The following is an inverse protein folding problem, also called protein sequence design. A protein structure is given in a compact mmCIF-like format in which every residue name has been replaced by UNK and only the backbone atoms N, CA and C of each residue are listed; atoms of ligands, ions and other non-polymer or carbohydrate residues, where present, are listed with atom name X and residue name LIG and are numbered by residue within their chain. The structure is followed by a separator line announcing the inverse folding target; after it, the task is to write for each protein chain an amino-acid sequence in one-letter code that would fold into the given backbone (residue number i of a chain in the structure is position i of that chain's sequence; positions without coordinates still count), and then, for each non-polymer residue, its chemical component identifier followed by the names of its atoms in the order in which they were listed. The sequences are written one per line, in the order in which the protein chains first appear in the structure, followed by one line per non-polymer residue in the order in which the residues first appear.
data_IF_952499274186
#
_entry.id   IF_952499274186
#
_cell.length_a   1.000
_cell.length_b   1.000
_cell.length_c   1.000
_cell.angle_alpha   90.00
_cell.angle_beta   90.00
_cell.angle_gamma   90.00
#
_symmetry.space_group_name_H-M   'P 1'
#
loop_
_entity.id
_entity.type
_entity.pdbx_description
1 polymer ?
#
# COMPACT_ATOMS: atom_id res chain seq x y z
N UNK A 1 -29.74 -17.14 9.86
CA UNK A 1 -30.08 -17.14 11.20
C UNK A 1 -29.20 -15.64 11.21
N UNK A 2 -29.66 -14.85 11.72
CA UNK A 2 -28.78 -13.71 12.35
C UNK A 2 -27.37 -14.13 13.07
N UNK A 3 -26.26 -13.88 12.97
CA UNK A 3 -25.17 -14.30 13.51
C UNK A 3 -25.12 -13.12 14.61
N UNK A 4 -25.29 -12.41 15.66
CA UNK A 4 -25.18 -11.20 16.74
C UNK A 4 -23.55 -11.20 16.53
N UNK A 5 -23.07 -10.65 15.54
CA UNK A 5 -21.69 -10.28 15.41
C UNK A 5 -21.45 -8.67 16.60
N UNK A 6 -20.56 -8.65 16.92
CA UNK A 6 -19.90 -7.45 17.89
C UNK A 6 -20.32 -5.94 16.93
N UNK A 7 -20.21 -5.05 17.77
CA UNK A 7 -21.28 -3.72 17.15
C UNK A 7 -19.80 -3.03 17.81
N UNK A 8 -19.19 -2.33 16.13
CA UNK A 8 -18.09 -1.20 16.54
C UNK A 8 -19.10 -0.05 16.13
N UNK A 9 -18.50 1.00 17.01
CA UNK A 9 -19.01 2.42 16.95
C UNK A 9 -18.19 3.67 16.69
N UNK A 10 -18.56 4.09 15.44
CA UNK A 10 -17.65 5.22 15.23
C UNK A 10 -18.09 6.43 15.59
N UNK A 11 -17.60 7.57 16.58
CA UNK A 11 -18.10 8.35 17.21
C UNK A 11 -18.15 9.69 16.59
N UNK A 12 -18.24 10.45 15.79
CA UNK A 12 -17.91 11.73 15.16
C UNK A 12 -17.82 12.91 16.10
N UNK A 13 -16.94 13.52 16.05
CA UNK A 13 -16.91 15.04 16.45
C UNK A 13 -17.77 16.24 15.89
N UNK A 14 -19.40 15.70 15.65
CA UNK A 14 -19.84 16.49 14.54
C UNK A 14 -21.39 16.40 15.07
N UNK A 15 -22.44 16.54 14.72
CA UNK A 15 -23.72 16.93 15.07
C UNK A 15 -24.29 16.85 13.25
N UNK A 16 -25.26 15.87 13.68
CA UNK A 16 -26.08 15.42 12.25
C UNK A 16 -26.95 16.34 12.10
N UNK A 17 -27.22 17.27 12.96
CA UNK A 17 -28.21 18.35 12.69
C UNK A 17 -27.99 19.41 11.56
N UNK A 18 -28.38 20.46 10.27
CA UNK A 18 -28.12 21.22 9.68
C UNK A 18 -27.02 22.06 10.04
N UNK A 19 -27.65 22.88 10.97
CA UNK A 19 -26.77 23.68 11.70
C UNK A 19 -25.24 23.10 12.38
N UNK A 20 -25.50 22.33 12.75
CA UNK A 20 -24.13 21.32 12.91
C UNK A 20 -23.19 20.88 12.21
N UNK A 21 -23.95 20.79 10.57
CA UNK A 21 -23.32 20.70 9.46
C UNK A 21 -22.27 21.84 9.04
N UNK A 22 -23.08 22.80 8.96
CA UNK A 22 -22.68 24.58 8.71
C UNK A 22 -21.66 24.30 9.44
N UNK A 23 -22.04 24.32 11.05
CA UNK A 23 -20.50 24.59 11.85
C UNK A 23 -19.71 23.61 11.53
N UNK A 24 -19.25 22.44 11.25
CA UNK A 24 -18.48 21.06 11.07
C UNK A 24 -17.47 22.51 9.56
N UNK A 25 -17.93 22.03 9.25
CA UNK A 25 -17.88 23.14 7.13
C UNK A 25 -16.91 24.63 7.58
N UNK A 26 -17.41 25.38 8.28
CA UNK A 26 -16.90 26.63 8.79
C UNK A 26 -15.79 26.47 9.78
N UNK A 27 -15.68 25.48 10.53
CA UNK A 27 -14.97 25.08 11.39
C UNK A 27 -13.69 24.53 10.91
N UNK A 28 -13.95 23.86 9.57
CA UNK A 28 -13.18 22.96 8.75
C UNK A 28 -11.84 24.28 7.88
N UNK A 29 -12.71 25.26 7.33
CA UNK A 29 -12.35 25.99 6.80
C UNK A 29 -11.17 27.30 7.50
N UNK A 30 -11.69 27.08 9.18
CA UNK A 30 -11.24 28.15 10.05
C UNK A 30 -9.93 27.25 11.24
N UNK A 31 -9.87 26.13 10.63
CA UNK A 31 -8.68 25.50 11.06
C UNK A 31 -7.55 25.57 10.09
N UNK A 32 -6.20 25.66 10.80
CA UNK A 32 -5.17 25.01 10.26
C UNK A 32 -4.75 23.86 9.96
N UNK A 33 -4.23 23.89 8.41
CA UNK A 33 -3.97 22.43 7.31
C UNK A 33 -3.63 21.33 8.11
N UNK A 34 -3.08 21.71 9.86
CA UNK A 34 -2.77 20.41 9.74
C UNK A 34 -3.77 19.81 11.24
N UNK A 35 -4.69 20.41 11.13
CA UNK A 35 -5.42 20.09 12.06
C UNK A 35 -7.08 19.43 11.51
N UNK A 36 -6.99 18.16 11.47
CA UNK A 36 -8.36 18.09 11.01
C UNK A 36 -9.30 17.99 12.30
N UNK A 37 -10.89 18.66 12.28
CA UNK A 37 -11.46 18.57 13.15
C UNK A 37 -12.30 17.55 13.30
N UNK A 38 -12.20 16.38 12.73
CA UNK A 38 -12.50 15.11 13.33
C UNK A 38 -11.88 14.16 12.21
N UNK A 39 -10.94 13.44 12.49
CA UNK A 39 -10.14 12.73 11.94
C UNK A 39 -11.43 11.18 10.85
N UNK A 40 -12.33 11.20 12.24
CA UNK A 40 -13.15 10.07 11.63
C UNK A 40 -14.24 10.50 10.63
N UNK A 41 -14.37 11.80 10.31
CA UNK A 41 -15.12 12.38 9.11
C UNK A 41 -14.51 12.24 7.87
N UNK A 42 -12.95 12.84 8.04
CA UNK A 42 -12.13 12.52 7.15
C UNK A 42 -11.62 10.81 6.23
N UNK A 43 -12.19 10.35 7.35
CA UNK A 43 -12.09 8.34 7.10
C UNK A 43 -13.68 7.96 6.51
N UNK A 44 -14.70 8.48 6.68
CA UNK A 44 -15.90 7.79 6.60
C UNK A 44 -16.66 9.08 5.08
N UNK A 45 -16.39 9.82 5.05
CA UNK A 45 -17.00 10.98 4.35
C UNK A 45 -15.90 11.20 3.28
N UNK A 46 -14.98 11.19 3.42
CA UNK A 46 -13.49 12.24 2.70
C UNK A 46 -13.56 13.25 2.76
N UNK A 47 -14.14 14.28 4.31
CA UNK A 47 -13.88 15.75 3.82
C UNK A 47 -15.71 16.25 4.18
N UNK A 48 -15.60 17.04 3.45
CA UNK A 48 -16.78 18.58 2.93
C UNK A 48 -18.02 17.52 2.63
N UNK A 49 -18.22 16.22 2.27
CA UNK A 49 -19.21 15.19 1.63
C UNK A 49 -20.46 14.79 3.19
N UNK A 50 -21.42 14.70 2.73
CA UNK A 50 -22.09 14.25 3.58
C UNK A 50 -22.89 12.66 3.33
N UNK A 51 -22.38 12.42 2.57
CA UNK A 51 -22.32 11.07 2.03
C UNK A 51 -21.17 10.11 2.01
N UNK A 52 -21.29 8.72 2.94
CA UNK A 52 -20.31 7.92 2.93
C UNK A 52 -19.00 7.79 1.32
N UNK A 53 -17.78 7.65 1.42
CA UNK A 53 -17.30 8.15 0.54
C UNK A 53 -17.31 6.80 -0.28
N UNK A 54 -16.83 6.31 -1.39
CA UNK A 54 -16.81 5.76 -2.19
C UNK A 54 -15.34 4.36 -1.23
N UNK A 55 -14.73 4.58 -0.85
CA UNK A 55 -13.46 4.13 0.17
C UNK A 55 -14.16 3.32 1.29
N UNK A 56 -14.89 4.14 1.47
CA UNK A 56 -15.60 3.88 2.93
C UNK A 56 -15.79 2.86 2.51
N UNK A 57 -17.12 2.74 1.52
CA UNK A 57 -18.07 1.73 1.47
C UNK A 57 -17.44 0.38 1.40
N UNK A 58 -15.99 0.45 0.67
CA UNK A 58 -15.27 -0.68 0.48
C UNK A 58 -14.83 -1.45 1.98
N UNK A 59 -14.19 -0.39 2.55
CA UNK A 59 -13.57 -0.69 3.94
C UNK A 59 -14.31 -1.51 4.95
N UNK A 60 -15.54 -0.46 5.10
CA UNK A 60 -16.97 -1.17 6.16
C UNK A 60 -17.29 -2.73 5.17
N UNK A 61 -17.30 -2.96 4.41
CA UNK A 61 -17.78 -4.51 3.50
C UNK A 61 -16.92 -5.00 4.16
N UNK A 62 -15.15 -4.69 4.40
CA UNK A 62 -14.48 -5.52 5.14
C UNK A 62 -14.41 -6.22 6.58
N UNK A 63 -15.56 -4.80 7.14
CA UNK A 63 -15.36 -5.36 8.86
C UNK A 63 -16.63 -6.08 9.16
N UNK A 64 -16.86 -7.76 9.60
CA UNK A 64 -17.55 -8.16 9.43
C UNK A 64 -18.36 -8.55 10.53
N UNK A 65 -18.65 -7.09 11.10
CA UNK A 65 -19.58 -6.82 12.47
C UNK A 65 -20.59 -5.57 12.17
N UNK A 66 -21.47 -5.07 12.89
CA UNK A 66 -22.59 -4.12 12.92
C UNK A 66 -21.61 -2.75 13.64
N UNK A 67 -21.53 -2.24 12.04
CA UNK A 67 -20.71 -0.84 12.17
C UNK A 67 -21.71 0.16 12.20
N UNK A 68 -21.69 0.89 13.19
CA UNK A 68 -22.46 1.71 13.63
C UNK A 68 -21.52 3.13 13.37
N UNK A 69 -22.12 4.31 12.96
CA UNK A 69 -21.43 5.93 12.85
C UNK A 69 -22.50 6.49 13.35
N UNK A 70 -22.58 7.33 14.51
CA UNK A 70 -23.11 8.06 14.99
C UNK A 70 -22.78 10.00 15.05
N UNK A 71 -23.19 10.35 15.16
CA UNK A 71 -22.66 11.69 15.56
C UNK A 71 -23.26 11.71 16.95
N UNK A 72 -23.00 13.16 17.37
CA UNK A 72 -22.83 13.66 19.18
C UNK A 72 -24.57 13.80 19.71
N UNK A 73 -25.03 14.29 18.64
CA UNK A 73 -26.78 13.99 18.77
C UNK A 73 -27.83 12.46 18.71
N UNK A 74 -26.85 11.43 18.10
CA UNK A 74 -27.72 10.54 18.11
C UNK A 74 -27.30 9.86 18.75
N UNK A 75 -26.20 9.95 19.71
CA UNK A 75 -25.40 8.89 20.89
C UNK A 75 -26.67 8.35 21.94
N UNK A 76 -26.95 7.14 21.99
CA UNK A 76 -27.86 6.56 23.02
C UNK A 76 -27.75 6.91 24.49
N UNK A 77 -28.16 7.25 25.30
CA UNK A 77 -27.89 7.15 26.73
C UNK A 77 -26.73 6.97 27.14
N UNK A 78 -26.42 5.67 27.57
CA UNK A 78 -25.22 4.39 27.62
C UNK A 78 -24.05 5.10 27.40
N UNK A 79 -24.03 5.48 26.35
CA UNK A 79 -22.71 5.66 25.40
C UNK A 79 -22.51 7.02 25.79
N UNK A 80 -22.86 8.07 25.98
CA UNK A 80 -22.90 9.25 26.25
C UNK A 80 -22.39 8.98 27.93
N UNK A 81 -23.13 8.06 28.73
CA UNK A 81 -22.43 8.45 30.20
C UNK A 81 -21.28 7.13 29.99
N UNK A 82 -20.87 6.43 29.23
CA UNK A 82 -19.41 5.54 29.06
C UNK A 82 -18.44 6.46 28.53
N UNK A 83 -18.82 7.65 27.69
CA UNK A 83 -17.79 8.79 26.97
C UNK A 83 -17.37 9.75 28.00
N UNK A 84 -18.59 10.06 29.24
CA UNK A 84 -18.59 11.23 30.14
C UNK A 84 -17.43 10.85 31.32
N UNK A 85 -18.27 9.26 32.06
CA UNK A 85 -17.10 8.82 32.81
C UNK A 85 -16.01 8.21 32.89
N UNK A 86 -15.41 8.31 31.49
CA UNK A 86 -14.12 8.04 31.32
C UNK A 86 -13.52 9.17 30.80
N UNK A 87 -13.93 10.34 30.07
CA UNK A 87 -13.57 11.11 29.42
C UNK A 87 -12.86 11.77 28.67
N UNK A 88 -13.92 10.78 27.72
CA UNK A 88 -13.13 10.31 26.25
C UNK A 88 -13.06 11.28 25.61
N UNK A 89 -12.20 11.87 24.95
CA UNK A 89 -12.10 12.94 23.51
C UNK A 89 -12.76 12.27 22.48
N UNK A 90 -13.58 13.06 21.30
CA UNK A 90 -14.06 12.46 19.98
C UNK A 90 -12.61 12.99 19.02
N UNK A 91 -12.68 12.35 17.99
CA UNK A 91 -13.52 10.89 17.55
C UNK A 91 -13.07 10.35 18.44
N UNK A 92 -13.53 8.98 18.51
CA UNK A 92 -13.16 7.38 19.26
C UNK A 92 -14.09 6.41 18.41
N UNK A 93 -13.24 5.63 18.35
CA UNK A 93 -13.74 3.93 18.23
C UNK A 93 -14.36 3.04 18.70
N UNK A 94 -15.45 2.68 19.63
CA UNK A 94 -15.92 1.89 20.21
C UNK A 94 -16.01 0.19 19.68
N UNK A 95 -15.52 -0.62 20.60
CA UNK A 95 -16.08 -1.79 20.28
C UNK A 95 -17.06 -2.33 21.46
N UNK A 96 -17.98 -3.19 21.12
CA UNK A 96 -18.74 -4.19 22.14
C UNK A 96 -18.95 -5.53 21.88
N UNK A 97 -18.77 -6.49 22.39
CA UNK A 97 -18.86 -7.78 22.35
C UNK A 97 -20.00 -8.09 22.07
N UNK A 98 -20.68 -9.13 21.64
CA UNK A 98 -22.05 -9.54 21.00
C UNK A 98 -22.75 -9.95 22.64
N UNK A 99 -21.67 -10.48 23.89
CA UNK A 99 -22.59 -10.80 25.74
C UNK A 99 -23.83 -10.16 25.63
N UNK A 100 -24.84 -9.71 26.09
CA UNK A 100 -25.56 -8.80 26.65
C UNK A 100 -25.07 -7.89 27.43
N UNK A 101 -24.15 -8.22 28.41
CA UNK A 101 -23.48 -7.60 29.39
C UNK A 101 -22.11 -7.09 29.66
N UNK A 102 -21.61 -7.00 28.19
CA UNK A 102 -20.30 -6.83 27.26
C UNK A 102 -19.70 -5.35 27.77
N UNK A 103 -18.82 -4.70 28.62
CA UNK A 103 -18.53 -3.65 28.82
C UNK A 103 -18.39 -2.63 27.20
N UNK A 104 -18.69 -1.78 27.01
CA UNK A 104 -17.76 -1.17 26.06
C UNK A 104 -16.27 -0.77 26.16
N UNK A 105 -15.42 -0.70 25.17
CA UNK A 105 -14.04 -0.44 25.33
C UNK A 105 -13.84 0.43 23.98
N UNK A 106 -12.60 0.63 24.34
CA UNK A 106 -12.09 2.33 23.29
C UNK A 106 -11.07 1.51 22.65
N UNK A 107 -11.28 1.16 21.26
CA UNK A 107 -10.22 0.71 20.23
C UNK A 107 -9.64 1.78 19.80
N UNK A 108 -10.11 2.69 19.43
CA UNK A 108 -9.24 3.87 18.45
C UNK A 108 -9.73 4.77 18.84
N UNK A 109 -9.08 5.79 19.49
CA UNK A 109 -9.01 7.34 20.27
C UNK A 109 -8.54 8.24 19.12
N UNK A 110 -8.84 9.61 19.96
CA UNK A 110 -8.45 10.36 18.90
C UNK A 110 -7.44 10.92 18.30
N UNK A 111 -6.11 10.39 19.11
CA UNK A 111 -4.56 10.61 18.86
C UNK A 111 -4.48 9.76 17.86
N UNK A 112 -4.63 8.45 18.11
CA UNK A 112 -4.60 7.38 16.65
C UNK A 112 -5.24 7.51 15.23
N UNK A 113 -6.83 7.92 15.60
CA UNK A 113 -7.55 8.63 14.16
C UNK A 113 -6.78 9.45 13.67
N UNK A 114 -6.43 10.50 14.34
CA UNK A 114 -5.58 11.63 13.89
C UNK A 114 -4.68 11.56 12.58
N UNK A 115 -3.87 10.11 13.03
CA UNK A 115 -2.85 9.73 12.44
C UNK A 115 -3.34 8.83 11.21
N UNK A 116 -4.46 8.22 11.29
CA UNK A 116 -4.46 7.13 10.48
C UNK A 116 -6.16 7.66 9.38
N UNK A 117 -6.08 8.79 9.48
CA UNK A 117 -8.00 9.51 9.27
C UNK A 117 -7.83 9.76 7.89
N UNK A 118 -7.33 9.28 6.78
CA UNK A 118 -6.70 8.51 5.33
C UNK A 118 -6.21 7.01 4.67
N UNK A 119 -5.80 6.42 5.74
CA UNK A 119 -5.41 5.17 5.29
C UNK A 119 -6.47 4.65 6.03
N UNK A 120 -7.29 3.66 5.12
CA UNK A 120 -8.09 2.66 5.30
C UNK A 120 -7.77 1.24 5.49
N UNK A 121 -6.65 1.23 4.94
CA UNK A 121 -5.58 0.13 5.38
C UNK A 121 -4.95 0.28 6.89
N UNK A 122 -3.98 0.96 6.90
CA UNK A 122 -4.13 1.33 8.41
C UNK A 122 -4.79 0.88 9.55
N UNK A 123 -6.42 1.88 9.40
CA UNK A 123 -7.23 1.73 9.79
C UNK A 123 -7.64 -0.08 10.07
N UNK A 124 -7.99 -0.80 9.56
CA UNK A 124 -8.16 -2.03 9.61
C UNK A 124 -7.31 -2.83 10.09
N UNK A 125 -6.18 -2.52 9.56
CA UNK A 125 -4.87 -3.48 10.40
C UNK A 125 -5.22 -2.86 12.06
N UNK A 126 -5.21 -1.61 12.69
CA UNK A 126 -5.00 -1.26 13.69
C UNK A 126 -6.56 -1.56 14.81
N UNK A 127 -7.76 -1.50 13.93
CA UNK A 127 -9.28 -1.90 14.36
C UNK A 127 -9.09 -3.56 14.80
N UNK A 128 -8.31 -4.34 13.77
CA UNK A 128 -7.94 -5.86 14.06
C UNK A 128 -7.36 -5.63 15.32
N UNK A 129 -6.18 -5.41 15.40
CA UNK A 129 -5.50 -5.57 16.49
C UNK A 129 -5.31 -5.11 18.07
N UNK A 130 -6.12 -4.12 17.71
CA UNK A 130 -7.13 -3.55 19.23
C UNK A 130 -8.00 -4.48 19.44
N UNK A 131 -9.32 -5.12 18.51
CA UNK A 131 -10.28 -5.72 19.26
C UNK A 131 -9.39 -7.09 19.56
N UNK A 132 -8.50 -7.71 19.04
CA UNK A 132 -8.09 -8.52 19.62
C UNK A 132 -6.56 -8.16 20.71
N UNK A 133 -6.43 -7.35 21.40
CA UNK A 133 -6.38 -7.12 22.47
C UNK A 133 -7.06 -6.83 23.87
N UNK A 134 -8.31 -6.20 23.18
CA UNK A 134 -9.87 -6.07 24.19
C UNK A 134 -10.24 -7.23 24.09
N UNK A 135 -9.60 -8.61 23.01
CA UNK A 135 -10.93 -9.66 23.35
C UNK A 135 -12.15 -9.34 22.82
N UNK A 136 -12.24 -8.75 21.26
CA UNK A 136 -13.71 -8.15 20.87
C UNK A 136 -13.28 -9.50 19.90
N UNK A 137 -14.67 -10.67 19.70
CA UNK A 137 -14.64 -10.91 18.45
C UNK A 137 -14.82 -10.57 17.04
N UNK A 138 -13.99 -10.01 16.53
CA UNK A 138 -13.89 -9.18 15.13
C UNK A 138 -13.12 -10.05 13.98
N UNK A 139 -14.23 -9.70 12.92
CA UNK A 139 -13.39 -10.81 11.21
C UNK A 139 -13.20 -9.33 10.60
N UNK A 140 -12.05 -9.40 10.30
CA UNK A 140 -11.98 -8.24 9.41
C UNK A 140 -11.35 -9.35 8.28
N UNK A 141 -11.60 -8.76 6.65
CA UNK A 141 -10.71 -8.96 5.40
C UNK A 141 -9.65 -8.09 5.36
N UNK A 142 -8.47 -8.08 5.99
CA UNK A 142 -7.01 -7.13 5.89
C UNK A 142 -6.41 -8.25 4.77
N UNK A 143 -6.05 -7.36 3.76
CA UNK A 143 -5.26 -7.85 2.65
C UNK A 143 -3.44 -8.03 3.24
N UNK A 144 -3.09 -7.20 4.07
CA UNK A 144 -1.97 -6.75 4.68
C UNK A 144 -1.77 -7.74 5.60
N UNK A 145 -2.86 -8.15 6.55
CA UNK A 145 -2.92 -9.12 7.22
C UNK A 145 -2.48 -10.39 6.61
N UNK A 146 -2.98 -10.73 5.67
CA UNK A 146 -2.50 -12.25 5.15
C UNK A 146 -0.77 -12.08 4.49
N UNK A 147 -0.16 -11.40 3.93
CA UNK A 147 1.13 -11.10 3.84
C UNK A 147 1.76 -11.34 5.55
N UNK A 148 1.46 -10.52 6.38
CA UNK A 148 2.47 -10.68 7.37
C UNK A 148 1.92 -11.97 7.87
N UNK A 149 0.66 -12.91 7.69
CA UNK A 149 0.90 -14.02 8.73
C UNK A 149 1.76 -14.91 8.07
N UNK A 150 1.71 -14.46 6.90
CA UNK A 150 2.77 -15.91 6.40
C UNK A 150 4.42 -15.39 6.64
N UNK A 151 4.91 -14.51 6.79
CA UNK A 151 5.92 -14.45 7.25
C UNK A 151 6.12 -14.25 8.57
N UNK A 152 5.13 -14.43 9.51
CA UNK A 152 5.01 -13.80 10.71
C UNK A 152 6.12 -14.78 11.45
N UNK A 153 6.00 -16.44 11.31
CA UNK A 153 6.84 -17.39 12.20
C UNK A 153 8.13 -17.34 11.33
N UNK A 154 8.50 -16.89 10.47
CA UNK A 154 9.55 -16.28 10.17
C UNK A 154 10.14 -15.54 11.09
N UNK A 155 9.61 -14.21 11.17
CA UNK A 155 9.86 -12.97 11.87
C UNK A 155 10.34 -13.31 13.44
N UNK A 156 9.62 -13.87 13.85
CA UNK A 156 10.38 -14.87 15.16
C UNK A 156 11.88 -14.98 15.62
N UNK A 157 12.45 -16.32 14.30
CA UNK A 157 13.81 -16.32 13.94
C UNK A 157 14.62 -15.80 13.68
N UNK A 158 14.63 -14.23 13.71
CA UNK A 158 15.36 -13.25 13.01
C UNK A 158 15.59 -12.52 14.51
N UNK A 159 17.13 -12.73 14.76
CA UNK A 159 17.74 -11.77 15.97
C UNK A 159 17.15 -10.49 16.26
N UNK A 160 17.20 -10.47 17.51
CA UNK A 160 16.87 -8.83 18.07
C UNK A 160 18.04 -7.97 17.39
N UNK A 161 19.40 -8.10 17.01
CA UNK A 161 20.24 -7.46 16.60
C UNK A 161 20.41 -7.35 14.66
N UNK A 162 19.73 -8.27 14.18
CA UNK A 162 19.65 -7.73 12.85
C UNK A 162 18.03 -6.79 12.82
N UNK A 163 18.66 -5.81 12.28
CA UNK A 163 17.59 -4.14 11.66
C UNK A 163 16.96 -4.90 10.24
N UNK A 164 15.93 -4.30 9.88
CA UNK A 164 15.52 -4.06 8.37
C UNK A 164 16.28 -3.55 7.49
N UNK A 165 17.61 -2.71 8.35
CA UNK A 165 18.24 -2.01 7.00
C UNK A 165 19.22 -2.99 6.97
N UNK A 166 19.78 -4.19 8.05
CA UNK A 166 20.75 -4.84 7.81
C UNK A 166 20.28 -5.94 6.37
N UNK A 167 18.43 -6.40 6.85
CA UNK A 167 17.52 -7.43 5.40
C UNK A 167 18.10 -6.63 4.13
N UNK A 168 17.45 -5.34 3.93
CA UNK A 168 17.72 -4.93 2.65
C UNK A 168 19.07 -4.74 2.40
N UNK A 169 20.09 -4.46 3.48
CA UNK A 169 21.69 -4.47 2.49
C UNK A 169 21.94 -6.20 1.70
N UNK A 170 21.44 -6.37 2.96
CA UNK A 170 21.75 -8.40 2.83
C UNK A 170 21.09 -8.64 1.21
N UNK A 171 19.98 -8.55 1.36
CA UNK A 171 18.92 -8.39 -0.22
C UNK A 171 19.25 -7.54 -1.17
N UNK A 172 20.14 -6.64 -1.47
CA UNK A 172 21.20 -5.88 -2.40
C UNK A 172 22.09 -6.70 -2.43
N UNK A 173 22.91 -6.93 -1.35
CA UNK A 173 24.40 -7.65 -1.98
C UNK A 173 23.79 -9.06 -2.83
N UNK A 174 22.49 -10.01 -2.07
CA UNK A 174 22.42 -11.30 -2.56
C UNK A 174 22.10 -11.03 -4.06
N UNK A 175 21.40 -9.63 -4.39
CA UNK A 175 21.03 -9.46 -5.97
C UNK A 175 21.74 -9.09 -6.45
N UNK A 176 22.93 -8.33 -6.30
CA UNK A 176 23.97 -7.67 -7.04
C UNK A 176 24.66 -9.08 -7.27
N UNK A 177 25.06 -9.96 -6.47
CA UNK A 177 25.96 -10.92 -6.69
C UNK A 177 24.86 -12.05 -7.79
N UNK A 178 23.58 -12.10 -7.63
CA UNK A 178 22.85 -12.69 -8.61
C UNK A 178 23.50 -12.53 -10.01
N UNK A 179 22.97 -10.93 -10.13
CA UNK A 179 23.66 -10.13 -11.79
C UNK A 179 25.05 -10.13 -11.96
N UNK A 180 26.11 -10.75 -11.41
CA UNK A 180 27.20 -11.25 -10.80
C UNK A 180 27.21 -12.67 -11.78
N UNK A 181 26.83 -13.43 -10.95
CA UNK A 181 26.69 -14.78 -11.64
C UNK A 181 25.93 -14.78 -12.88
N UNK A 182 24.70 -14.11 -13.15
CA UNK A 182 24.50 -14.42 -14.49
C UNK A 182 25.18 -13.60 -15.84
N UNK A 183 26.59 -13.00 -15.56
CA UNK A 183 26.71 -12.18 -16.09
C UNK A 183 27.92 -13.02 -16.68
N UNK A 184 28.59 -14.01 -15.68
CA UNK A 184 29.44 -14.74 -16.09
C UNK A 184 29.78 -15.68 -17.26
N UNK A 185 31.15 -15.84 -17.84
CA UNK A 185 31.43 -16.81 -19.26
C UNK A 185 31.03 -18.02 -18.24
N UNK A 186 30.92 -18.56 -17.01
CA UNK A 186 31.36 -20.14 -17.06
C UNK A 186 29.65 -20.62 -16.32
N UNK A 187 29.45 -21.63 -16.84
CA UNK A 187 28.26 -21.60 -16.74
C UNK A 187 28.01 -22.41 -15.43
N UNK A 188 28.77 -23.05 -14.32
CA UNK A 188 28.58 -23.51 -12.94
C UNK A 188 27.94 -22.28 -12.40
N UNK A 189 28.62 -20.91 -12.65
CA UNK A 189 28.67 -19.55 -11.60
C UNK A 189 26.86 -19.03 -12.25
N UNK A 190 26.99 -19.55 -13.20
CA UNK A 190 25.39 -18.67 -14.09
C UNK A 190 24.54 -19.48 -13.46
N UNK A 191 24.42 -20.59 -12.76
CA UNK A 191 23.57 -21.61 -12.24
C UNK A 191 23.16 -20.97 -10.87
N UNK A 192 24.16 -20.23 -10.19
CA UNK A 192 24.26 -19.50 -8.93
C UNK A 192 23.07 -18.65 -9.03
N UNK A 193 22.68 -17.93 -9.83
CA UNK A 193 22.73 -16.68 -9.88
C UNK A 193 20.70 -16.72 -9.54
N UNK A 194 20.01 -17.59 -9.88
CA UNK A 194 18.78 -18.11 -9.46
C UNK A 194 18.54 -18.42 -8.17
N UNK A 195 19.56 -19.03 -7.33
CA UNK A 195 19.51 -19.19 -6.06
C UNK A 195 19.75 -17.84 -4.93
N UNK A 196 20.78 -17.32 -5.71
CA UNK A 196 20.94 -15.71 -4.85
C UNK A 196 19.92 -14.90 -5.18
N UNK A 197 19.35 -14.96 -6.27
CA UNK A 197 17.88 -14.04 -6.58
C UNK A 197 16.84 -14.41 -5.68
N UNK A 198 16.57 -15.73 -5.59
CA UNK A 198 15.71 -16.05 -4.80
C UNK A 198 15.72 -16.24 -3.04
N UNK A 199 17.06 -15.52 -2.79
CA UNK A 199 18.02 -15.27 -0.90
C UNK A 199 17.56 -13.72 -1.40
N UNK A 200 17.66 -13.46 -2.39
CA UNK A 200 17.08 -11.65 -2.58
C UNK A 200 15.81 -11.71 -2.27
N UNK A 201 14.86 -12.13 -2.82
CA UNK A 201 13.15 -11.84 -3.03
C UNK A 201 13.02 -12.19 -1.29
N UNK A 202 13.49 -13.43 -0.71
CA UNK A 202 13.24 -13.78 0.86
C UNK A 202 13.23 -13.05 1.68
N UNK A 203 15.00 -11.77 1.55
CA UNK A 203 15.48 -11.08 2.42
C UNK A 203 14.91 -9.67 2.32
N UNK A 204 14.44 -9.20 0.98
CA UNK A 204 12.95 -8.06 0.84
C UNK A 204 12.29 -8.06 1.24
N UNK A 205 11.23 -9.72 1.58
CA UNK A 205 9.79 -9.96 1.75
C UNK A 205 10.24 -9.65 3.53
N UNK A 206 11.26 -10.13 4.05
CA UNK A 206 11.48 -10.36 5.17
C UNK A 206 11.64 -8.91 5.94
N UNK A 207 12.74 -7.85 5.24
CA UNK A 207 12.77 -6.80 5.37
C UNK A 207 11.66 -5.74 6.11
N UNK A 208 10.80 -5.63 5.17
CA UNK A 208 9.40 -5.05 5.22
C UNK A 208 8.55 -5.62 6.91
N UNK A 209 8.94 -6.69 6.55
CA UNK A 209 8.18 -8.11 7.78
C UNK A 209 8.35 -7.43 9.20
N UNK A 210 9.94 -7.51 9.19
CA UNK A 210 10.51 -7.37 10.24
C UNK A 210 10.10 -5.63 10.84
N UNK A 211 10.71 -4.59 9.64
CA UNK A 211 10.12 -3.49 10.25
C UNK A 211 8.74 -3.08 10.82
N UNK A 212 7.31 -3.83 10.19
CA UNK A 212 6.36 -3.91 10.39
C UNK A 212 5.94 -4.56 11.91
N UNK A 213 6.59 -5.64 12.17
CA UNK A 213 6.26 -6.56 13.41
C UNK A 213 7.36 -5.35 15.17
N UNK A 214 8.59 -5.33 14.23
CA UNK A 214 8.79 -4.46 15.29
C UNK A 214 9.05 -2.83 15.54
N UNK A 215 8.20 -2.39 14.77
CA UNK A 215 7.49 -0.97 14.72
C UNK A 215 9.24 0.03 14.55
N UNK A 216 9.71 -0.49 13.23
CA UNK A 216 11.04 0.04 12.62
C UNK A 216 10.86 0.90 11.47
N UNK A 217 9.57 0.83 11.21
CA UNK A 217 9.37 1.50 9.55
C UNK A 217 9.63 2.60 9.52
N UNK A 218 10.36 3.08 8.74
CA UNK A 218 11.18 4.66 8.48
C UNK A 218 11.32 4.73 6.76
N UNK A 219 11.02 6.09 6.51
CA UNK A 219 11.28 6.55 5.09
C UNK A 219 12.57 6.56 4.64
N UNK A 220 13.39 6.39 5.19
CA UNK A 220 15.19 5.80 4.97
C UNK A 220 15.06 4.43 4.37
N UNK A 221 14.51 3.46 5.25
CA UNK A 221 14.30 2.26 4.83
C UNK A 221 13.71 1.79 3.98
N UNK A 222 12.52 2.46 3.61
CA UNK A 222 11.61 2.65 2.49
C UNK A 222 12.20 2.98 1.07
N UNK A 223 13.13 4.36 0.92
CA UNK A 223 13.83 4.72 0.02
C UNK A 223 14.93 3.09 -0.48
N UNK A 224 15.34 2.94 0.97
CA UNK A 224 17.02 1.93 0.37
C UNK A 224 16.55 0.85 -0.15
N UNK A 225 15.38 0.09 0.54
CA UNK A 225 14.71 -1.20 -0.28
C UNK A 225 14.00 -0.34 -2.02
N UNK A 226 13.67 0.38 -1.80
CA UNK A 226 13.32 0.68 -3.11
C UNK A 226 14.09 1.07 -4.68
N UNK A 227 15.29 1.68 -3.93
CA UNK A 227 16.52 1.87 -4.99
C UNK A 227 16.84 0.88 -4.89
N UNK A 228 17.24 -0.53 -3.96
CA UNK A 228 17.65 -1.95 -4.29
C UNK A 228 17.20 -2.24 -4.90
N UNK A 229 15.83 -2.08 -4.96
CA UNK A 229 15.03 -3.13 -6.15
C UNK A 229 15.20 -2.36 -7.72
N UNK A 230 14.85 -0.98 -7.73
CA UNK A 230 15.66 -0.80 -9.30
C UNK A 230 16.80 -0.89 -9.78
N UNK A 231 17.91 -1.10 -8.88
CA UNK A 231 19.09 -1.55 -9.10
C UNK A 231 19.26 -2.96 -9.94
N UNK A 232 18.14 -3.84 -9.11
CA UNK A 232 18.35 -4.89 -9.44
C UNK A 232 17.78 -5.18 -10.80
N UNK A 233 16.30 -5.15 -10.25
CA UNK A 233 15.48 -5.21 -11.55
C UNK A 233 15.83 -4.39 -13.21
N UNK A 234 16.86 -3.42 -12.83
CA UNK A 234 17.45 -2.98 -14.48
C UNK A 234 18.64 -4.21 -14.30
N UNK A 235 19.50 -4.26 -13.87
CA UNK A 235 20.52 -5.68 -14.01
C UNK A 235 20.19 -6.94 -14.28
N UNK A 236 19.28 -7.53 -13.72
CA UNK A 236 19.00 -8.86 -13.99
C UNK A 236 18.69 -9.51 -15.46
N UNK A 237 17.85 -8.53 -16.27
CA UNK A 237 18.14 -8.47 -17.84
C UNK A 237 19.51 -8.26 -18.45
N UNK A 238 19.71 -7.02 -18.04
CA UNK A 238 21.58 -6.90 -18.50
C UNK A 238 22.34 -7.65 -18.46
N UNK A 239 22.31 -8.10 -17.03
CA UNK A 239 23.20 -9.19 -17.34
C UNK A 239 23.37 -10.45 -17.45
N UNK A 240 21.63 -10.96 -17.59
CA UNK A 240 21.42 -12.19 -18.32
C UNK A 240 22.06 -12.42 -19.76
N UNK A 241 21.95 -11.18 -20.38
CA UNK A 241 21.82 -10.65 -22.03
C UNK A 241 23.34 -11.25 -21.96
N UNK A 242 23.99 -10.01 -21.36
CA UNK A 242 25.50 -10.11 -20.74
C UNK A 242 26.42 -11.38 -21.42
N UNK A 243 25.78 -12.45 -20.15
CA UNK A 243 26.16 -13.39 -20.03
C UNK A 243 26.06 -14.57 -21.27
N UNK A 244 24.84 -14.47 -21.69
CA UNK A 244 24.33 -15.15 -23.15
C UNK A 244 25.81 -14.83 -24.12
N UNK A 245 25.81 -13.71 -24.44
CA UNK A 245 26.66 -12.99 -25.24
C UNK A 245 28.27 -13.96 -25.28
N UNK A 246 28.46 -13.53 -23.56
CA UNK A 246 29.37 -14.11 -23.41
C UNK A 246 30.26 -15.62 -23.31
N UNK A 247 28.79 -16.15 -23.13
CA UNK A 247 28.96 -17.90 -23.66
C UNK A 247 28.85 -17.89 -25.02
N UNK A 248 28.74 -17.69 -26.02
CA UNK A 248 28.78 -17.33 -27.42
C UNK A 248 27.12 -17.83 -27.85
N UNK A 249 26.12 -18.00 -26.70
CA UNK A 249 24.62 -18.61 -26.59
C UNK A 249 23.59 -17.45 -27.32
N UNK A 250 23.99 -16.94 -28.51
CA UNK A 250 23.29 -16.07 -29.32
C UNK A 250 22.80 -16.02 -30.47
N UNK A 251 21.51 -15.51 -31.15
CA UNK A 251 21.63 -16.25 -32.64
C UNK A 251 21.95 -14.62 -32.84
N UNK A 252 22.90 -15.09 -33.84
CA UNK A 252 23.41 -13.76 -34.93
C UNK A 252 21.94 -12.78 -35.61
N UNK A 253 21.91 -11.83 -36.07
CA UNK A 253 22.72 -10.32 -34.91
C UNK A 253 22.52 -10.31 -33.71
N UNK A 254 23.45 -10.07 -32.94
CA UNK A 254 23.59 -10.24 -31.31
C UNK A 254 22.35 -9.06 -30.68
N UNK A 255 21.69 -7.85 -32.10
CA UNK A 255 20.61 -7.03 -32.13
C UNK A 255 19.32 -7.10 -31.30
N UNK A 256 19.61 -8.79 -31.86
CA UNK A 256 17.92 -9.20 -31.46
C UNK A 256 17.71 -9.49 -30.19
N UNK A 257 18.76 -10.28 -29.16
CA UNK A 257 19.08 -9.85 -27.89
C UNK A 257 18.50 -8.59 -27.68
N UNK A 258 19.38 -7.77 -27.88
CA UNK A 258 19.34 -6.25 -27.19
C UNK A 258 18.19 -5.21 -27.17
N UNK A 259 17.90 -5.27 -28.30
CA UNK A 259 16.41 -4.87 -28.60
C UNK A 259 15.31 -4.71 -27.71
N UNK A 260 14.85 -6.51 -27.11
CA UNK A 260 13.71 -6.36 -26.57
C UNK A 260 14.41 -5.77 -25.02
N UNK A 261 15.61 -6.10 -24.52
CA UNK A 261 15.69 -5.50 -23.55
C UNK A 261 15.71 -4.08 -23.42
N UNK A 262 16.59 -3.94 -24.06
CA UNK A 262 16.60 -1.86 -24.16
C UNK A 262 15.40 -1.57 -23.90
N UNK A 263 13.99 -1.91 -24.44
CA UNK A 263 12.88 -1.76 -24.72
C UNK A 263 12.11 -1.95 -23.72
N UNK A 264 12.44 -3.25 -22.52
CA UNK A 264 12.46 -3.21 -21.67
C UNK A 264 12.78 -2.52 -20.12
N UNK A 265 13.96 -1.59 -20.83
CA UNK A 265 14.21 -0.99 -19.74
C UNK A 265 13.60 0.59 -19.71
N UNK A 266 13.76 0.94 -20.93
CA UNK A 266 12.71 2.08 -21.30
C UNK A 266 11.83 2.14 -20.86
N UNK A 267 10.52 1.13 -20.97
CA UNK A 267 9.18 0.81 -20.38
C UNK A 267 9.48 1.00 -18.79
N UNK A 268 10.21 0.48 -18.05
CA UNK A 268 10.26 1.00 -16.76
C UNK A 268 10.48 2.05 -16.69
N UNK A 269 11.57 2.66 -17.15
CA UNK A 269 11.73 3.68 -16.82
C UNK A 269 10.88 4.96 -16.99
N UNK A 270 9.97 4.48 -18.26
CA UNK A 270 8.70 5.93 -18.37
C UNK A 270 7.41 5.28 -17.33
N UNK A 271 7.58 4.49 -17.00
CA UNK A 271 6.81 3.59 -15.85
C UNK A 271 6.81 3.80 -14.69
N UNK A 272 8.02 4.16 -14.52
CA UNK A 272 8.24 4.62 -13.01
C UNK A 272 8.17 6.56 -12.90
N UNK A 273 8.60 7.33 -14.13
CA UNK A 273 8.08 8.44 -14.63
C UNK A 273 6.83 8.71 -13.61
N UNK A 274 6.23 7.71 -14.48
CA UNK A 274 4.20 8.18 -14.39
C UNK A 274 4.22 7.73 -12.81
N UNK A 275 4.37 6.41 -12.18
CA UNK A 275 4.43 6.35 -10.89
C UNK A 275 4.89 7.53 -9.72
N UNK A 276 6.30 8.55 -10.11
CA UNK A 276 6.34 8.97 -9.07
C UNK A 276 5.89 10.53 -9.29
N UNK A 277 5.31 10.53 -10.62
CA UNK A 277 4.49 11.85 -11.10
C UNK A 277 3.18 11.81 -10.01
N UNK A 278 2.88 10.47 -10.58
CA UNK A 278 0.91 10.31 -9.31
C UNK A 278 1.27 10.58 -7.99
N UNK A 279 2.98 9.65 -7.84
CA UNK A 279 2.56 9.65 -6.03
C UNK A 279 2.89 11.24 -5.69
N UNK A 280 3.43 12.16 -6.41
CA UNK A 280 4.08 13.59 -6.02
C UNK A 280 2.91 15.10 -6.43
N UNK A 281 1.83 14.24 -7.09
CA UNK A 281 0.47 14.70 -7.41
C UNK A 281 0.02 14.28 -6.27
N UNK A 282 -0.20 13.32 -5.59
CA UNK A 282 -0.91 12.69 -4.90
C UNK A 282 -1.28 13.33 -3.75
N UNK A 283 0.53 13.18 -3.36
CA UNK A 283 1.15 13.62 -2.31
C UNK A 283 0.71 15.40 -1.93
N UNK A 284 -0.04 15.99 -2.73
CA UNK A 284 0.31 17.41 -2.49
C UNK A 284 -1.05 18.35 -2.95
N UNK A 285 -2.00 16.70 -3.05
CA UNK A 285 -3.55 17.07 -2.85
C UNK A 285 -3.74 16.82 -1.41
N UNK A 286 -4.60 17.78 -0.83
CA UNK A 286 -5.01 17.87 0.61
C UNK A 286 -6.04 16.98 0.35
N UNK A 287 -5.35 15.64 1.55
CA UNK A 287 -6.35 13.98 1.33
C UNK A 287 -7.91 14.20 1.68
N UNK A 288 -8.32 14.91 0.81
CA UNK A 288 -10.12 15.20 0.09
C UNK A 288 -10.01 13.96 -1.22
N UNK A 289 -9.33 14.37 -1.90
CA UNK A 289 -9.44 13.62 -3.29
C UNK A 289 -8.92 12.39 -3.21
N UNK A 290 -7.87 12.16 -2.42
CA UNK A 290 -7.08 10.30 -2.74
C UNK A 290 -7.88 9.43 -2.92
N UNK A 291 -9.17 9.49 -2.96
CA UNK A 291 -9.82 8.32 -3.22
C UNK A 291 -10.45 8.13 -4.72
N UNK A 292 -9.89 9.38 -5.58
CA UNK A 292 -10.08 8.92 -7.05
C UNK A 292 -8.93 8.51 -7.90
N UNK A 293 -7.53 8.39 -7.04
CA UNK A 293 -6.58 7.69 -7.61
C UNK A 293 -6.13 6.48 -7.05
N UNK A 294 -6.90 5.88 -7.12
CA UNK A 294 -6.75 4.21 -6.77
C UNK A 294 -6.23 3.92 -8.03
N UNK A 295 -4.88 3.65 -8.35
CA UNK A 295 -4.15 3.54 -9.50
C UNK A 295 -4.87 1.63 -9.78
N UNK A 296 -5.46 1.54 -10.90
CA UNK A 296 -5.53 0.46 -11.55
C UNK A 296 -4.63 -0.94 -11.68
N UNK A 297 -5.09 -1.81 -11.24
CA UNK A 297 -3.67 -3.10 -11.30
C UNK A 297 -3.52 -2.95 -12.30
N UNK A 298 -2.37 -2.94 -13.01
CA UNK A 298 -1.43 -3.43 -13.97
C UNK A 298 -1.49 -4.75 -13.70
N UNK A 299 -0.95 -5.15 -15.19
CA UNK A 299 -0.50 -6.53 -15.85
C UNK A 299 0.65 -6.83 -15.09
N UNK A 300 1.21 -6.08 -15.19
CA UNK A 300 2.96 -6.48 -14.47
C UNK A 300 3.09 -5.69 -13.43
N UNK A 301 3.38 -6.06 -12.36
CA UNK A 301 3.52 -5.40 -10.84
C UNK A 301 4.72 -6.14 -10.43
N UNK A 302 4.47 -6.36 -8.74
CA UNK A 302 5.92 -6.93 -8.15
C UNK A 302 6.09 -8.04 -8.62
N UNK A 303 5.00 -8.63 -8.29
CA UNK A 303 4.71 -10.17 -8.33
C UNK A 303 5.48 -11.07 -9.46
N UNK A 304 4.66 -10.63 -10.38
CA UNK A 304 5.34 -10.70 -12.02
C UNK A 304 6.40 -10.95 -12.62
N UNK A 305 7.11 -9.52 -12.22
CA UNK A 305 8.25 -8.66 -12.40
C UNK A 305 9.34 -10.01 -11.63
N UNK A 306 8.97 -10.39 -10.44
CA UNK A 306 9.75 -11.54 -9.20
C UNK A 306 9.64 -13.15 -10.44
N UNK A 307 8.49 -12.91 -10.93
CA UNK A 307 8.40 -14.29 -11.74
C UNK A 307 9.34 -14.50 -12.83
N UNK A 308 8.84 -13.27 -13.49
CA UNK A 308 9.40 -13.22 -14.78
C UNK A 308 11.02 -13.11 -15.06
N UNK A 309 11.73 -12.55 -13.92
CA UNK A 309 13.10 -12.44 -13.88
C UNK A 309 13.03 -13.93 -13.50
N UNK A 310 12.79 -14.23 -12.37
CA UNK A 310 13.24 -16.12 -12.15
C UNK A 310 13.50 -16.88 -13.22
N UNK A 311 12.71 -16.67 -14.15
CA UNK A 311 12.28 -17.45 -15.27
C UNK A 311 13.67 -16.91 -16.07
N UNK A 312 13.74 -15.82 -16.47
CA UNK A 312 15.23 -15.07 -17.16
C UNK A 312 16.28 -15.37 -16.55
N UNK A 313 16.79 -15.69 -15.19
CA UNK A 313 17.57 -16.39 -14.88
C UNK A 313 17.82 -17.68 -14.82
N UNK A 314 16.55 -18.37 -14.36
CA UNK A 314 16.58 -20.03 -14.39
C UNK A 314 16.95 -20.67 -16.19
N UNK A 315 15.73 -19.66 -17.16
CA UNK A 315 15.90 -19.97 -18.42
C UNK A 315 16.18 -18.99 -19.28
N UNK A 316 17.89 -19.02 -19.30
CA UNK A 316 18.30 -17.54 -20.00
C UNK A 316 17.92 -17.76 -21.43
N UNK A 317 17.79 -18.70 -22.32
CA UNK A 317 17.46 -18.67 -23.71
C UNK A 317 16.41 -18.23 -24.17
N UNK A 318 14.69 -18.65 -23.08
CA UNK A 318 13.78 -17.43 -22.96
C UNK A 318 13.62 -16.15 -22.89
N UNK A 319 14.85 -15.61 -22.74
CA UNK A 319 15.20 -14.14 -22.00
C UNK A 319 14.61 -13.36 -23.28
N UNK A 320 14.81 -13.54 -24.38
CA UNK A 320 14.43 -12.63 -25.46
C UNK A 320 12.56 -12.30 -25.87
N UNK A 321 12.00 -13.32 -25.30
CA UNK A 321 10.43 -13.27 -25.86
C UNK A 321 9.55 -13.31 -24.81
N UNK A 322 10.30 -13.79 -23.01
CA UNK A 322 10.08 -13.26 -21.73
C UNK A 322 10.45 -11.55 -21.98
N UNK A 323 11.11 -11.02 -22.53
CA UNK A 323 11.74 -9.31 -22.42
C UNK A 323 10.71 -8.54 -23.35
N UNK A 324 10.60 -9.23 -24.62
CA UNK A 324 9.02 -8.54 -25.42
C UNK A 324 7.87 -8.41 -24.48
N UNK A 325 7.39 -10.31 -23.91
CA UNK A 325 5.89 -9.69 -23.65
C UNK A 325 6.31 -8.97 -22.29
N UNK A 326 7.30 -8.86 -21.22
CA UNK A 326 7.40 -7.89 -20.27
C UNK A 326 7.32 -6.90 -20.62
N UNK A 327 7.48 -5.74 -22.03
CA UNK A 327 7.77 -4.44 -21.78
C UNK A 327 6.50 -4.49 -22.92
N UNK A 328 5.40 -5.34 -23.02
CA UNK A 328 4.46 -5.32 -23.87
C UNK A 328 3.85 -4.84 -22.48
N UNK A 329 3.48 -5.56 -21.87
CA UNK A 329 2.62 -5.47 -20.37
C UNK A 329 2.50 -4.52 -19.64
N UNK A 330 4.17 -3.99 -19.09
CA UNK A 330 4.56 -3.07 -18.46
C UNK A 330 3.95 -1.60 -19.54
N UNK A 331 3.93 -1.35 -20.69
CA UNK A 331 3.37 -0.30 -21.95
C UNK A 331 2.32 -0.35 -21.33
N UNK A 332 1.52 -1.41 -21.96
CA UNK A 332 0.24 -1.07 -21.46
C UNK A 332 -0.60 -0.89 -19.97
N UNK A 333 -0.13 -1.48 -18.94
CA UNK A 333 -0.05 -0.46 -17.37
C UNK A 333 0.40 0.33 -17.51
N UNK A 334 1.34 1.60 -19.08
CA UNK A 334 1.61 2.97 -18.70
C UNK A 334 0.35 3.61 -19.07
N UNK A 335 -0.05 3.12 -20.72
CA UNK A 335 -1.17 4.15 -20.89
C UNK A 335 -2.31 3.77 -19.93
N UNK A 336 -2.61 2.58 -19.42
CA UNK A 336 -3.67 2.89 -18.58
C UNK A 336 -3.88 3.61 -17.76
N UNK A 337 -2.19 3.62 -16.81
CA UNK A 337 -2.47 4.79 -15.89
C UNK A 337 -2.45 6.21 -16.41
N UNK A 338 -1.74 6.52 -17.46
CA UNK A 338 -1.72 7.84 -18.41
C UNK A 338 -2.97 8.39 -18.83
N UNK A 339 -3.92 7.39 -19.26
CA UNK A 339 -5.05 7.45 -19.92
C UNK A 339 -6.46 8.09 -18.40
N UNK A 340 -5.72 7.56 -17.37
CA UNK A 340 -6.73 8.02 -15.56
C UNK A 340 -6.36 9.59 -15.36
N UNK A 341 -4.77 9.80 -15.90
CA UNK A 341 -3.88 10.89 -15.68
C UNK A 341 -4.78 12.16 -16.16
N UNK A 342 -5.29 11.71 -17.81
CA UNK A 342 -5.99 12.73 -18.17
C UNK A 342 -7.24 12.80 -17.98
N UNK A 343 -8.03 11.97 -17.59
CA UNK A 343 -9.65 11.99 -17.24
C UNK A 343 -9.52 13.03 -15.92
N UNK A 344 -8.36 13.37 -15.10
CA UNK A 344 -8.08 13.90 -13.57
C UNK A 344 -7.66 15.14 -13.73
N UNK A 345 -6.68 15.62 -15.20
CA UNK A 345 -6.27 16.73 -15.53
C UNK A 345 -7.72 17.76 -15.93
N UNK A 346 -8.35 17.05 -16.70
CA UNK A 346 -9.62 17.62 -17.44
C UNK A 346 -10.57 17.98 -16.30
N UNK A 347 -10.89 17.22 -15.40
CA UNK A 347 -11.54 17.43 -14.31
C UNK A 347 -11.11 19.04 -12.84
N UNK A 348 -9.12 19.04 -12.86
CA UNK A 348 -9.15 19.94 -12.36
C UNK A 348 -8.68 21.56 -13.13
N UNK A 349 -8.61 21.56 -14.40
CA UNK A 349 -8.73 22.36 -15.42
C UNK A 349 -9.99 22.66 -15.25
N UNK A 350 -11.52 22.19 -15.54
CA UNK A 350 -12.63 22.64 -14.68
C UNK A 350 -13.09 23.23 -13.91
N UNK A 351 -12.36 22.76 -12.49
CA UNK A 351 -12.62 23.58 -11.10
C UNK A 351 -11.37 24.93 -11.57
N UNK A 352 -10.73 24.99 -11.82
CA UNK A 352 -9.91 25.95 -11.96
C UNK A 352 -10.25 27.28 -12.95
N UNK A 353 -11.59 26.89 -13.90
CA UNK A 353 -11.62 27.54 -14.64
C UNK A 353 -11.25 27.78 -16.07
N UNK A 354 -10.48 27.17 -15.82
CA UNK A 354 -9.52 27.29 -17.45
C UNK A 354 -10.36 27.09 -18.46
N UNK A 355 -11.09 26.20 -18.60
CA UNK A 355 -12.07 25.64 -19.71
C UNK A 355 -12.89 26.41 -20.27
N UNK A 356 -12.33 27.54 -20.76
CA UNK A 356 -13.62 28.46 -21.71
C UNK A 356 -14.18 27.22 -22.41
N UNK A 357 -15.19 27.08 -22.33
CA UNK A 357 -16.30 26.34 -23.48
C UNK A 357 -16.26 27.18 -24.57
N UNK A 358 -16.23 26.69 -25.32
CA UNK A 358 -15.79 27.05 -27.10
C UNK A 358 -16.78 26.04 -27.63
#
# INVERSE_FOLDING_TARGET
MSTSGSTIYILYNANASLLGKLNYVCRKITAPSDSSPCAACDLTHGGLHLDESAAWTKTKSRIHADVKQLHRDELTPDIREYIKANSIKYPVVLGKSPQPQSPLKVLLDSSTLSKISTDHSAFLSLLSNRAEEERIPLTIDNPQRVKDDIFRPAVQFIPQAVTPGHLTFGAFVAGLAACLCAASARPFLSSWAVYLWLLNRVLDCLDGAVARARDQTSDCGGFMDLLSDFIIYSLIPISVSYGLVQRGMVAEPATNLWLPVSLLEASFHLNNFVLFYLAAVSSQKGSEELTSVTMKPAPIEGFESGVIFTLMLAFPRTLQNLSWGMALGVGFGITTRVWQITDVFSVIERKAGLVKES
#
